data_IF_128659115709
#
_entry.id   IF_128659115709
#
_cell.length_a   1.000
_cell.length_b   1.000
_cell.length_c   1.000
_cell.angle_alpha   90.00
_cell.angle_beta   90.00
_cell.angle_gamma   90.00
#
_symmetry.space_group_name_H-M   'P 1'
#
loop_
_entity.id
_entity.type
_entity.pdbx_description
1 polymer ?
#
# COMPACT_ATOMS: atom_id res chain seq x y z
N UNK A 1 -25.14 15.84 7.67
CA UNK A 1 -23.96 16.32 8.62
C UNK A 1 -22.86 17.51 7.69
N UNK A 2 -22.88 16.82 6.52
CA UNK A 2 -22.17 18.03 5.42
C UNK A 2 -22.54 19.12 5.04
N UNK A 3 -24.06 19.00 5.09
CA UNK A 3 -24.56 20.20 4.71
C UNK A 3 -24.55 21.14 5.90
N UNK A 4 -24.26 20.91 6.77
CA UNK A 4 -24.45 22.02 8.02
C UNK A 4 -23.22 23.07 8.38
N UNK A 5 -22.13 22.49 7.46
CA UNK A 5 -20.76 22.97 7.42
C UNK A 5 -19.30 22.78 6.73
N UNK A 6 -19.11 23.11 5.53
CA UNK A 6 -17.81 22.79 4.66
C UNK A 6 -17.07 22.10 5.33
N UNK A 7 -16.36 22.77 6.21
CA UNK A 7 -14.97 21.84 6.74
C UNK A 7 -15.64 20.56 7.30
N UNK A 8 -16.78 20.25 7.60
CA UNK A 8 -16.78 18.61 8.36
C UNK A 8 -16.49 17.70 7.27
N UNK A 9 -16.53 18.01 5.64
CA UNK A 9 -15.69 17.03 4.49
C UNK A 9 -14.23 16.93 4.69
N UNK A 10 -13.90 18.03 5.66
CA UNK A 10 -12.40 17.95 5.45
C UNK A 10 -12.25 17.36 6.68
N UNK A 11 -12.89 17.18 7.63
CA UNK A 11 -12.31 16.85 8.84
C UNK A 11 -12.83 14.90 9.04
N UNK A 12 -13.75 14.89 8.26
CA UNK A 12 -14.14 12.75 7.80
C UNK A 12 -13.45 12.51 6.66
N UNK A 13 -12.51 13.27 5.90
CA UNK A 13 -11.72 12.65 5.07
C UNK A 13 -9.77 12.70 5.95
N UNK A 14 -9.55 13.40 6.66
CA UNK A 14 -8.96 13.42 7.99
C UNK A 14 -8.67 12.35 8.79
N UNK A 15 -10.26 12.32 9.19
CA UNK A 15 -10.53 11.18 9.97
C UNK A 15 -10.24 9.37 8.99
N UNK A 16 -10.71 9.23 7.94
CA UNK A 16 -10.55 8.29 7.12
C UNK A 16 -8.97 8.24 7.31
N UNK A 17 -8.64 8.82 6.48
CA UNK A 17 -7.06 8.79 6.40
C UNK A 17 -6.25 8.49 7.20
N UNK A 18 -6.55 9.19 8.57
CA UNK A 18 -5.71 8.53 9.89
C UNK A 18 -6.21 7.46 10.28
N UNK A 19 -6.97 6.90 10.08
CA UNK A 19 -7.32 5.67 10.33
C UNK A 19 -7.13 4.78 9.27
N UNK A 20 -7.29 4.64 8.31
CA UNK A 20 -6.26 3.80 7.37
C UNK A 20 -4.92 3.68 7.74
N UNK A 21 -3.90 4.79 7.81
CA UNK A 21 -2.64 4.82 8.62
C UNK A 21 -1.94 4.39 9.30
N UNK A 22 -3.26 4.01 10.24
CA UNK A 22 -2.77 3.01 11.66
C UNK A 22 -3.42 1.68 10.94
N UNK A 23 -3.79 1.14 9.72
CA UNK A 23 -4.33 0.22 9.81
C UNK A 23 -3.12 -1.06 8.79
N UNK A 24 -2.13 0.35 8.09
CA UNK A 24 -1.58 0.03 6.74
C UNK A 24 -0.24 0.05 7.18
N UNK A 25 0.63 -1.02 6.58
CA UNK A 25 1.90 -1.37 6.45
C UNK A 25 2.45 0.37 6.45
N UNK A 26 3.68 0.28 7.05
CA UNK A 26 4.27 1.85 6.70
C UNK A 26 5.53 1.78 5.34
N UNK A 27 5.75 0.45 5.30
CA UNK A 27 7.08 0.21 4.13
C UNK A 27 6.08 -0.21 2.50
N UNK A 28 6.49 0.61 1.64
CA UNK A 28 5.57 0.13 0.12
C UNK A 28 5.97 -1.57 0.33
N UNK A 29 7.42 -1.64 0.24
CA UNK A 29 8.05 -2.68 -0.33
C UNK A 29 7.48 -3.48 0.40
N UNK A 30 6.80 -3.94 1.64
CA UNK A 30 6.22 -4.80 2.59
C UNK A 30 4.70 -4.96 1.92
N UNK A 31 4.54 -3.96 1.66
CA UNK A 31 2.95 -4.16 1.06
C UNK A 31 3.09 -4.92 0.02
N UNK A 32 3.89 -4.89 -1.54
CA UNK A 32 4.15 -4.96 -2.52
C UNK A 32 4.49 -6.25 -2.26
N UNK A 33 5.61 -6.69 -1.15
CA UNK A 33 5.27 -8.84 -1.45
C UNK A 33 4.08 -9.31 -0.45
N UNK A 34 3.24 -8.58 0.28
CA UNK A 34 2.15 -9.43 0.67
C UNK A 34 1.37 -9.64 -0.79
N UNK A 35 1.33 -8.33 -1.24
CA UNK A 35 0.41 -8.55 -2.38
C UNK A 35 1.00 -9.51 -3.44
N UNK A 36 2.36 -9.67 -4.14
CA UNK A 36 3.06 -10.81 -4.91
C UNK A 36 2.52 -12.24 -4.05
N UNK A 37 2.54 -12.14 -3.09
CA UNK A 37 2.65 -13.40 -1.98
C UNK A 37 0.93 -13.94 -2.17
N UNK A 38 -0.18 -13.14 -2.61
CA UNK A 38 -1.32 -13.58 -2.31
C UNK A 38 -1.54 -14.70 -2.50
N UNK A 39 -2.45 -15.27 -1.81
CA UNK A 39 -3.38 -16.33 -2.24
C UNK A 39 -4.76 -16.45 -2.39
N UNK A 40 -5.34 -16.60 -3.42
CA UNK A 40 -6.66 -16.63 -3.02
C UNK A 40 -7.36 -17.84 -2.19
N UNK A 41 -8.40 -16.96 -1.32
CA UNK A 41 -8.76 -17.46 -0.18
C UNK A 41 -9.98 -18.63 -0.73
N UNK A 42 -10.44 -18.55 -1.96
CA UNK A 42 -11.32 -19.25 -2.20
C UNK A 42 -10.76 -20.52 -3.03
N UNK A 43 -9.56 -20.38 -3.76
CA UNK A 43 -9.15 -21.88 -4.41
C UNK A 43 -8.02 -22.31 -3.66
N UNK A 44 -7.11 -21.71 -2.84
CA UNK A 44 -5.79 -21.96 -1.91
C UNK A 44 -4.69 -21.61 -3.25
N UNK A 45 -4.76 -21.11 -4.26
CA UNK A 45 -3.90 -21.14 -5.28
C UNK A 45 -3.23 -19.59 -5.09
N UNK A 46 -1.76 -19.87 -5.89
CA UNK A 46 -1.23 -18.43 -5.43
C UNK A 46 -1.68 -17.97 -7.04
N UNK A 47 -2.54 -16.33 -6.45
CA UNK A 47 -3.29 -15.34 -7.14
C UNK A 47 -2.52 -14.08 -7.30
N UNK A 48 -1.58 -14.03 -7.49
CA UNK A 48 -0.23 -12.61 -7.08
C UNK A 48 -1.23 -11.67 -8.06
N UNK A 49 -1.48 -10.53 -7.26
CA UNK A 49 -1.82 -9.24 -7.50
C UNK A 49 -1.45 -8.48 -8.44
N UNK A 50 0.07 -8.57 -8.60
CA UNK A 50 1.15 -7.95 -9.39
C UNK A 50 1.58 -8.87 -9.81
N UNK A 51 1.98 -8.53 -11.36
CA UNK A 51 3.15 -9.00 -12.36
C UNK A 51 4.73 -9.48 -11.73
N UNK A 52 5.25 -10.29 -12.02
CA UNK A 52 6.70 -10.88 -11.33
C UNK A 52 7.45 -9.50 -11.60
N UNK A 53 7.97 -9.05 -12.59
CA UNK A 53 8.13 -8.27 -13.69
C UNK A 53 8.15 -6.83 -12.63
N UNK A 54 7.26 -6.69 -12.52
CA UNK A 54 6.86 -5.05 -11.53
C UNK A 54 7.07 -5.34 -10.04
N UNK A 55 6.72 -6.78 -9.40
CA UNK A 55 7.84 -7.00 -8.18
C UNK A 55 9.42 -6.89 -8.31
N UNK A 56 9.97 -7.39 -9.22
CA UNK A 56 11.24 -7.32 -9.14
C UNK A 56 11.75 -6.14 -9.22
N UNK A 57 11.37 -4.70 -10.24
CA UNK A 57 12.07 -3.76 -10.41
C UNK A 57 11.71 -2.94 -9.02
N UNK A 58 10.56 -3.13 -8.35
CA UNK A 58 10.52 -2.63 -6.87
C UNK A 58 11.15 -2.89 -6.15
N UNK A 59 11.62 -4.07 -5.75
CA UNK A 59 12.12 -4.73 -4.96
C UNK A 59 13.86 -4.36 -5.08
N UNK A 60 14.47 -4.44 -6.59
CA UNK A 60 15.40 -3.86 -6.78
C UNK A 60 15.73 -2.27 -6.58
N UNK A 61 14.99 -1.87 -7.09
CA UNK A 61 14.80 0.04 -5.95
C UNK A 61 14.73 0.39 -5.03
N UNK A 62 13.96 -0.52 -4.25
CA UNK A 62 14.26 -0.17 -2.80
C UNK A 62 15.12 -1.41 -2.26
N UNK A 63 15.96 -2.14 -2.58
CA UNK A 63 16.80 -2.84 -2.34
C UNK A 63 18.21 -2.45 -2.61
N UNK A 64 18.43 -1.28 -3.32
CA UNK A 64 19.81 -0.50 -2.83
C UNK A 64 20.09 0.38 -2.46
N UNK A 65 20.68 0.17 -1.29
CA UNK A 65 21.55 1.21 -0.56
C UNK A 65 21.84 2.55 -0.88
N UNK A 66 21.21 3.29 -0.40
CA UNK A 66 20.80 4.99 -0.50
C UNK A 66 22.56 5.56 -1.08
N UNK A 67 23.55 5.10 -1.52
CA UNK A 67 25.25 5.17 -1.73
C UNK A 67 25.49 5.13 -3.13
N UNK A 68 25.10 5.40 -4.16
CA UNK A 68 25.64 5.85 -5.04
C UNK A 68 24.47 6.46 -6.50
N UNK A 69 24.47 7.69 -5.59
CA UNK A 69 23.54 9.31 -5.89
C UNK A 69 24.97 10.45 -5.95
N UNK A 70 25.98 10.52 -7.03
CA UNK A 70 26.70 11.42 -6.31
C UNK A 70 26.43 13.13 -6.49
#
# INVERSE_FOLDING_TARGET
MTANHPDYASLAARIAVSNLHKNTKKLFSETIKDMYNHISERSGLKASLIADDVYEIIMKVFALPAGHAF
#
